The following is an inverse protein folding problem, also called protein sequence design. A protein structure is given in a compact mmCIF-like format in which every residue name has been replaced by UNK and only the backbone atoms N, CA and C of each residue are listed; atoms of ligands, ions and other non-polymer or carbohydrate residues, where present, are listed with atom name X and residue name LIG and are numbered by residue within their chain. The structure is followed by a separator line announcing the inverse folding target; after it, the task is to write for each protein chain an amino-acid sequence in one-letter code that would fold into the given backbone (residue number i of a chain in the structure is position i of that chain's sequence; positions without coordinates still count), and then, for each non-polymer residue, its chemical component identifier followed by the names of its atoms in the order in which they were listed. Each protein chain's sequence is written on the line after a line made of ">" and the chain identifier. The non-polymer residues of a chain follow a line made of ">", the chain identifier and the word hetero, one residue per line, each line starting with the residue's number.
data_IF_392120275791
#
_entry.id   IF_392120275791
#
_cell.length_a   1.000
_cell.length_b   1.000
_cell.length_c   1.000
_cell.angle_alpha   90.00
_cell.angle_beta   90.00
_cell.angle_gamma   90.00
#
_symmetry.space_group_name_H-M   'P 1'
#
loop_
_entity.id
_entity.type
_entity.pdbx_description
1 polymer ?
#
# COMPACT_ATOMS: atom_id res chain seq x y z
N UNK A 1 10.67 27.83 -59.13
CA UNK A 1 9.99 26.68 -58.23
C UNK A 1 10.73 26.32 -56.48
N UNK A 2 9.71 27.31 -55.82
CA UNK A 2 10.10 26.97 -54.38
C UNK A 2 8.30 26.40 -53.75
N UNK A 3 7.64 25.46 -53.13
CA UNK A 3 6.10 25.84 -52.60
C UNK A 3 6.32 25.82 -51.00
N UNK A 4 5.58 26.57 -51.20
CA UNK A 4 5.43 26.72 -49.21
C UNK A 4 5.05 25.76 -48.56
N UNK A 5 5.06 25.05 -47.78
CA UNK A 5 4.71 23.67 -47.23
C UNK A 5 3.91 24.71 -46.36
N UNK A 6 2.04 24.20 -45.88
CA UNK A 6 1.67 24.23 -44.96
C UNK A 6 1.34 23.80 -43.73
N UNK A 7 1.38 24.19 -42.78
CA UNK A 7 1.36 24.02 -41.38
C UNK A 7 0.04 22.51 -41.56
N UNK A 8 0.61 21.32 -40.75
CA UNK A 8 -0.19 20.67 -40.41
C UNK A 8 -1.06 20.79 -39.55
N UNK A 9 -2.22 20.22 -40.05
CA UNK A 9 -3.42 20.31 -39.28
C UNK A 9 -3.43 20.00 -37.76
N UNK A 10 -3.95 20.80 -36.71
CA UNK A 10 -3.92 20.78 -35.25
C UNK A 10 -4.90 18.67 -35.04
N UNK A 11 -4.80 18.24 -34.20
CA UNK A 11 -5.50 16.76 -33.74
C UNK A 11 -6.61 17.49 -33.22
N UNK A 12 -7.70 16.61 -33.03
CA UNK A 12 -8.37 16.63 -32.45
C UNK A 12 -8.68 17.22 -30.57
N UNK A 13 -9.50 17.55 -30.43
CA UNK A 13 -9.55 17.37 -28.74
C UNK A 13 -9.60 16.18 -28.07
N UNK A 14 -9.38 15.68 -27.02
CA UNK A 14 -10.16 14.81 -25.99
C UNK A 14 -11.24 14.22 -26.10
N UNK A 15 -11.97 13.41 -26.12
CA UNK A 15 -12.70 13.23 -25.56
C UNK A 15 -13.33 13.43 -23.86
N UNK A 16 -14.60 14.11 -23.73
CA UNK A 16 -15.17 14.20 -22.46
C UNK A 16 -14.87 13.18 -21.67
N UNK A 17 -14.65 13.30 -20.46
CA UNK A 17 -14.18 12.16 -19.62
C UNK A 17 -15.46 11.81 -19.03
N UNK A 18 -15.21 10.73 -19.71
CA UNK A 18 -16.58 9.49 -19.44
C UNK A 18 -16.75 9.30 -17.37
N UNK A 19 -17.90 10.00 -17.29
CA UNK A 19 -18.66 10.01 -16.11
C UNK A 19 -18.22 9.05 -14.64
N UNK A 20 -17.74 9.25 -14.57
CA UNK A 20 -16.99 8.07 -13.15
C UNK A 20 -18.24 8.25 -12.04
N UNK A 21 -19.05 7.11 -11.69
CA UNK A 21 -20.30 7.28 -11.10
C UNK A 21 -19.93 8.34 -9.56
N UNK A 22 -20.96 9.28 -9.86
CA UNK A 22 -21.00 10.66 -8.92
C UNK A 22 -21.34 10.16 -7.82
N UNK A 23 -21.25 9.57 -6.89
CA UNK A 23 -21.34 9.47 -5.66
C UNK A 23 -22.14 10.88 -5.21
N UNK A 24 -23.57 10.30 -4.77
CA UNK A 24 -25.16 11.45 -4.40
C UNK A 24 -24.36 11.78 -3.25
N UNK A 25 -25.08 13.08 -3.27
CA UNK A 25 -24.33 14.11 -1.69
C UNK A 25 -24.61 13.24 -0.50
N UNK A 26 -26.05 12.65 -0.76
CA UNK A 26 -26.39 11.30 0.79
C UNK A 26 -25.55 10.64 0.53
N UNK A 27 -24.92 9.45 -0.41
CA UNK A 27 -23.90 8.97 0.23
C UNK A 27 -22.96 9.13 0.45
N UNK A 28 -22.28 10.36 0.01
CA UNK A 28 -20.86 11.00 0.47
C UNK A 28 -21.74 11.34 2.14
N UNK A 29 -22.62 12.34 2.08
CA UNK A 29 -22.93 12.46 3.88
C UNK A 29 -23.10 11.30 5.05
N UNK A 30 -23.80 10.36 4.03
CA UNK A 30 -24.19 8.97 5.30
C UNK A 30 -22.40 8.28 5.40
N UNK A 31 -21.56 8.20 4.85
CA UNK A 31 -20.47 7.78 4.52
C UNK A 31 -19.81 8.59 5.88
N UNK A 32 -19.93 10.05 6.24
CA UNK A 32 -18.93 10.80 6.64
C UNK A 32 -20.03 10.79 8.40
N UNK A 33 -21.11 10.52 8.06
CA UNK A 33 -22.15 11.02 8.98
C UNK A 33 -22.26 9.13 10.12
N UNK A 34 -22.40 8.50 10.16
CA UNK A 34 -22.49 7.07 11.07
C UNK A 34 -20.82 6.47 11.09
N UNK A 35 -19.88 6.77 11.78
CA UNK A 35 -18.68 5.84 12.45
C UNK A 35 -18.79 4.42 13.04
N UNK A 36 -20.12 4.68 13.41
CA UNK A 36 -20.49 3.70 14.75
C UNK A 36 -21.15 2.22 13.85
N UNK A 37 -21.35 2.67 12.65
CA UNK A 37 -22.06 1.69 11.70
C UNK A 37 -20.82 1.11 11.34
N UNK A 38 -20.08 1.66 10.35
CA UNK A 38 -18.53 1.54 9.05
C UNK A 38 -17.76 0.31 10.67
N UNK A 39 -17.54 1.18 11.61
CA UNK A 39 -16.96 -0.16 13.37
C UNK A 39 -17.58 -1.00 13.95
N UNK A 40 -19.26 -1.21 14.08
CA UNK A 40 -19.23 -2.48 14.26
C UNK A 40 -20.32 -3.51 13.02
N UNK A 41 -20.44 -3.17 12.23
CA UNK A 41 -20.98 -3.87 11.07
C UNK A 41 -19.81 -5.27 10.64
N UNK A 42 -19.75 -5.97 10.68
CA UNK A 42 -18.98 -7.54 10.53
C UNK A 42 -18.83 -7.38 8.45
N UNK A 43 -17.33 -7.56 8.24
CA UNK A 43 -16.93 -7.32 7.06
C UNK A 43 -16.34 -8.68 6.81
N UNK A 44 -16.84 -9.33 5.52
CA UNK A 44 -16.87 -10.62 5.01
C UNK A 44 -15.54 -10.06 3.79
N UNK A 45 -14.13 -10.29 3.76
CA UNK A 45 -13.81 -9.78 2.55
C UNK A 45 -12.13 -10.70 2.24
N UNK A 46 -11.60 -10.99 1.54
CA UNK A 46 -10.20 -11.33 1.00
C UNK A 46 -10.44 -13.55 2.23
N UNK A 47 -11.63 -13.74 1.99
CA UNK A 47 -11.51 -14.68 2.82
C UNK A 47 -11.98 -14.70 4.29
N UNK A 48 -11.59 -13.51 4.85
CA UNK A 48 -11.39 -13.39 5.98
C UNK A 48 -12.61 -12.42 6.38
N UNK A 49 -12.83 -12.74 7.79
CA UNK A 49 -13.91 -11.78 8.68
C UNK A 49 -13.78 -10.87 9.66
N UNK A 50 -13.61 -9.57 9.40
CA UNK A 50 -13.34 -8.45 9.83
C UNK A 50 -14.46 -7.98 11.09
N UNK A 51 -14.19 -7.99 12.47
CA UNK A 51 -15.13 -7.07 13.25
C UNK A 51 -16.18 -6.13 12.88
N UNK A 52 -15.31 -5.28 12.40
CA UNK A 52 -15.71 -4.06 11.54
C UNK A 52 -15.02 -3.14 10.32
N UNK A 53 -15.26 -2.04 9.81
CA UNK A 53 -14.82 -2.02 8.38
C UNK A 53 -14.16 -1.12 8.60
N UNK A 54 -13.45 -0.09 9.70
CA UNK A 54 -12.76 0.47 10.05
C UNK A 54 -10.95 -0.16 10.37
N UNK A 55 -10.07 0.06 9.95
CA UNK A 55 -8.87 -0.82 10.24
C UNK A 55 -7.60 0.58 10.16
N UNK A 56 -6.59 -0.03 10.66
CA UNK A 56 -5.27 0.67 10.71
C UNK A 56 -4.45 0.76 9.38
N UNK A 57 -4.05 1.98 8.58
CA UNK A 57 -3.38 1.56 7.38
C UNK A 57 -1.72 1.09 8.07
N UNK A 58 -1.10 0.41 6.88
CA UNK A 58 0.38 0.59 6.99
C UNK A 58 1.35 1.70 7.16
N UNK A 59 1.89 1.49 8.17
CA UNK A 59 3.26 3.10 7.94
C UNK A 59 3.07 3.27 9.79
N UNK A 60 1.56 2.91 10.70
CA UNK A 60 1.58 3.27 11.77
C UNK A 60 2.38 2.76 12.58
N UNK A 61 2.27 1.26 12.65
CA UNK A 61 2.81 -0.14 13.31
C UNK A 61 3.42 -0.77 12.48
N UNK A 62 4.83 0.24 11.71
CA UNK A 62 5.69 -0.84 11.05
C UNK A 62 6.78 -1.77 11.70
N UNK A 63 6.69 -1.91 12.65
CA UNK A 63 7.33 -2.58 13.65
C UNK A 63 6.85 -4.35 14.56
N UNK A 64 5.73 -3.69 13.68
CA UNK A 64 4.65 -4.88 14.90
C UNK A 64 4.65 -4.61 16.55
N UNK A 65 4.82 -3.68 16.91
CA UNK A 65 5.13 -3.31 18.54
C UNK A 65 3.88 -3.34 19.15
N UNK A 66 2.56 -2.38 18.37
CA UNK A 66 1.61 -1.84 19.46
C UNK A 66 0.15 -2.74 18.74
N UNK A 67 0.03 -3.75 17.55
CA UNK A 67 -1.06 -4.50 17.34
C UNK A 67 -1.77 -4.45 18.48
N UNK A 68 -2.00 -5.17 19.46
CA UNK A 68 -2.80 -5.49 20.64
C UNK A 68 -3.64 -4.35 21.29
N UNK A 69 -2.47 -3.22 21.36
CA UNK A 69 -2.61 -1.47 21.93
C UNK A 69 -4.16 -1.33 20.95
N UNK A 70 -3.79 -0.97 19.14
CA UNK A 70 -4.15 -0.45 18.55
C UNK A 70 -5.87 -1.20 18.21
N UNK A 71 -5.61 -2.45 18.53
CA UNK A 71 -6.95 -3.61 18.67
C UNK A 71 -7.77 -2.92 19.64
N UNK A 72 -7.36 -2.42 21.01
CA UNK A 72 -8.11 -1.98 21.94
C UNK A 72 -8.18 -0.77 21.87
N UNK A 73 -8.10 0.08 21.04
CA UNK A 73 -8.69 1.60 20.27
C UNK A 73 -9.45 0.82 19.57
N UNK A 74 -10.05 -0.05 18.98
CA UNK A 74 -11.56 0.15 18.03
C UNK A 74 -11.30 -0.65 16.94
N UNK A 75 -9.84 -0.63 16.54
CA UNK A 75 -9.55 -0.97 15.07
C UNK A 75 -9.86 -2.50 14.59
N UNK A 76 -10.38 -2.74 13.61
CA UNK A 76 -10.85 -4.10 13.26
C UNK A 76 -9.52 -5.14 12.20
N UNK A 77 -8.97 -3.79 12.08
CA UNK A 77 -7.66 -4.68 11.79
C UNK A 77 -6.58 -4.00 11.93
N UNK A 78 -5.56 -4.25 11.76
CA UNK A 78 -4.09 -3.62 11.96
C UNK A 78 -2.84 -3.89 10.66
N UNK A 79 -2.85 -2.82 9.65
CA UNK A 79 -1.80 -3.40 8.77
C UNK A 79 -0.46 -2.81 9.22
N UNK A 80 0.66 -3.93 9.84
CA UNK A 80 1.93 -3.65 9.91
C UNK A 80 2.87 -3.31 8.83
N UNK A 81 4.16 -2.85 9.06
CA UNK A 81 4.54 -2.62 7.75
C UNK A 81 4.72 -0.96 7.45
N UNK A 82 5.31 -0.72 6.09
CA UNK A 82 5.98 -1.41 5.11
C UNK A 82 7.62 -2.00 5.85
N UNK A 83 7.35 -3.37 6.07
CA UNK A 83 8.71 -4.08 6.24
C UNK A 83 9.46 -4.24 4.66
N UNK A 84 10.76 -4.39 4.99
CA UNK A 84 11.77 -4.45 4.33
C UNK A 84 12.63 -5.96 4.50
N UNK A 85 13.21 -6.68 3.82
CA UNK A 85 14.16 -7.92 4.10
C UNK A 85 14.87 -7.25 4.65
N UNK A 86 16.33 -6.55 4.70
CA UNK A 86 16.77 -6.13 5.76
C UNK A 86 16.06 -4.98 6.67
N UNK A 87 17.01 -4.41 7.52
CA UNK A 87 16.13 -3.22 8.24
C UNK A 87 17.24 -2.15 7.40
N UNK A 88 16.47 -0.98 7.58
CA UNK A 88 16.67 0.58 7.51
C UNK A 88 16.63 1.59 8.32
N UNK A 89 17.38 2.72 8.99
CA UNK A 89 16.78 3.92 9.56
C UNK A 89 15.80 4.49 8.81
N UNK A 90 15.37 4.73 7.39
CA UNK A 90 15.31 5.75 6.73
C UNK A 90 16.00 6.68 6.26
N UNK A 91 15.03 7.49 5.53
CA UNK A 91 15.19 9.15 4.92
C UNK A 91 16.10 9.79 6.58
N UNK A 92 16.52 10.92 6.37
CA UNK A 92 17.43 11.79 7.26
C UNK A 92 15.86 12.99 8.00
N UNK A 93 15.82 13.13 9.40
CA UNK A 93 15.37 13.78 10.00
C UNK A 93 15.27 15.20 9.86
N UNK A 94 14.47 16.20 9.41
CA UNK A 94 12.87 16.09 9.53
C UNK A 94 12.25 15.28 8.28
N UNK A 95 11.15 14.68 8.87
CA UNK A 95 10.67 13.55 7.57
C UNK A 95 9.20 13.26 7.59
N UNK A 96 8.62 13.93 8.70
CA UNK A 96 7.07 13.89 9.10
C UNK A 96 6.84 15.22 9.12
N UNK A 97 5.66 15.89 8.66
CA UNK A 97 5.19 17.02 8.67
C UNK A 97 3.82 17.19 8.86
N UNK A 98 3.02 17.91 9.62
CA UNK A 98 1.40 18.03 10.01
C UNK A 98 1.42 19.50 8.83
N UNK A 99 0.44 19.61 8.27
CA UNK A 99 -0.10 20.92 7.87
C UNK A 99 -2.01 20.65 8.45
N UNK A 100 -2.03 21.46 9.06
CA UNK A 100 -3.34 21.44 9.87
C UNK A 100 -4.59 21.93 9.64
N UNK A 101 -3.96 22.72 9.01
CA UNK A 101 -4.97 23.96 7.82
C UNK A 101 -5.73 22.66 6.62
N UNK A 102 -5.07 21.76 6.34
CA UNK A 102 -5.43 20.68 5.36
C UNK A 102 -5.58 19.53 6.24
N UNK A 103 -5.53 19.38 7.59
CA UNK A 103 -6.01 18.48 7.63
C UNK A 103 -5.38 17.32 7.22
N UNK A 104 -3.71 17.47 6.88
CA UNK A 104 -2.97 16.81 5.81
C UNK A 104 -1.93 16.53 6.71
N UNK A 105 -0.93 15.32 6.20
CA UNK A 105 0.76 14.85 6.87
C UNK A 105 1.55 14.24 5.55
N UNK A 106 2.49 15.55 5.11
CA UNK A 106 3.34 14.99 3.96
C UNK A 106 4.55 14.45 4.96
N UNK A 107 5.04 12.93 4.12
CA UNK A 107 6.24 12.20 5.06
C UNK A 107 7.10 12.20 3.24
N UNK A 108 8.32 11.47 4.14
CA UNK A 108 9.55 11.04 3.20
C UNK A 108 10.34 10.20 3.79
N UNK A 109 9.64 9.07 4.62
CA UNK A 109 10.01 8.24 5.66
C UNK A 109 11.26 7.29 4.87
N UNK A 110 10.88 7.23 3.97
CA UNK A 110 11.50 5.87 3.57
C UNK A 110 11.91 4.64 3.91
N UNK A 111 10.60 4.10 4.43
CA UNK A 111 10.70 2.62 4.94
C UNK A 111 11.57 2.50 6.33
N UNK A 112 11.71 3.12 7.09
CA UNK A 112 12.16 3.04 8.20
C UNK A 112 11.47 2.01 9.34
N UNK A 113 12.43 1.01 9.37
CA UNK A 113 12.39 -0.40 9.89
C UNK A 113 12.97 -1.51 10.43
N UNK A 114 12.98 -2.70 11.65
CA UNK A 114 13.92 -3.15 11.97
C UNK A 114 14.19 -4.54 11.25
N UNK A 115 13.58 -4.61 10.04
CA UNK A 115 13.59 -5.95 8.85
C UNK A 115 12.63 -6.58 9.37
N UNK A 116 12.32 -7.60 8.12
CA UNK A 116 11.69 -8.56 8.16
C UNK A 116 12.07 -9.93 9.96
N UNK A 117 13.28 -10.28 9.75
CA UNK A 117 13.54 -11.34 10.81
C UNK A 117 12.93 -10.21 12.13
N UNK A 118 13.05 -9.23 12.64
CA UNK A 118 12.84 -9.28 14.05
C UNK A 118 11.54 -9.06 14.27
N UNK A 119 10.95 -8.30 12.88
CA UNK A 119 8.98 -8.03 12.62
C UNK A 119 8.56 -9.48 12.57
N UNK A 120 9.11 -10.71 12.56
CA UNK A 120 8.44 -11.96 12.41
C UNK A 120 8.37 -12.55 13.65
N UNK A 121 9.78 -12.21 14.49
CA UNK A 121 9.77 -12.60 15.68
C UNK A 121 8.99 -12.14 16.71
N UNK A 122 8.57 -10.68 16.54
CA UNK A 122 7.33 -10.05 17.34
C UNK A 122 6.18 -10.69 16.79
N UNK A 123 5.98 -11.01 15.56
CA UNK A 123 4.45 -11.59 15.10
C UNK A 123 4.40 -12.91 15.63
N UNK A 124 5.15 -13.73 16.03
CA UNK A 124 5.76 -15.29 16.51
C UNK A 124 5.50 -15.01 17.84
N UNK A 125 6.16 -14.36 18.23
CA UNK A 125 5.56 -13.93 20.07
C UNK A 125 4.31 -13.29 20.27
N UNK A 126 3.74 -12.70 19.43
CA UNK A 126 2.22 -12.17 19.55
C UNK A 126 1.33 -13.47 19.94
N UNK A 127 1.17 -14.26 18.72
CA UNK A 127 0.55 -15.35 18.26
C UNK A 127 0.37 -16.63 19.44
N UNK A 128 1.97 -16.90 19.97
CA UNK A 128 2.05 -17.79 21.14
C UNK A 128 1.62 -17.41 23.04
N UNK A 129 1.30 -16.00 22.64
CA UNK A 129 1.35 -15.43 24.10
C UNK A 129 -0.87 -15.84 24.14
N UNK A 130 -1.21 -15.90 23.18
CA UNK A 130 -2.47 -16.82 23.54
C UNK A 130 -3.63 -15.64 23.86
N UNK A 131 -3.26 -13.93 24.53
CA UNK A 131 -3.61 -13.36 25.08
C UNK A 131 -3.87 -12.05 24.18
N UNK A 132 -3.82 -11.94 22.66
CA UNK A 132 -3.86 -10.90 21.88
C UNK A 132 -5.42 -11.19 21.16
N UNK A 133 -5.93 -9.73 21.10
CA UNK A 133 -7.67 -9.82 20.53
C UNK A 133 -7.22 -10.41 19.03
N UNK A 134 -8.56 -10.92 18.76
CA UNK A 134 -8.80 -12.03 17.29
C UNK A 134 -8.85 -11.06 16.33
N UNK A 135 -7.74 -9.93 16.54
CA UNK A 135 -7.52 -8.72 15.42
C UNK A 135 -7.44 -9.34 13.82
N UNK A 136 -7.25 -8.93 12.86
CA UNK A 136 -6.74 -9.37 11.51
C UNK A 136 -5.53 -8.75 11.28
N UNK A 137 -4.32 -9.29 11.14
CA UNK A 137 -3.19 -8.21 10.97
C UNK A 137 -2.89 -8.26 9.49
N UNK A 138 -2.46 -8.01 8.92
CA UNK A 138 -1.74 -7.17 7.57
C UNK A 138 -0.51 -7.22 7.57
N UNK A 139 -0.16 -7.65 6.90
CA UNK A 139 1.50 -7.71 6.39
C UNK A 139 2.55 -6.56 5.89
N UNK A 140 2.09 -5.86 5.34
CA UNK A 140 2.68 -5.07 4.61
C UNK A 140 4.47 -5.48 4.74
N UNK A 141 4.83 -5.48 2.76
CA UNK A 141 6.32 -5.32 2.44
C UNK A 141 6.50 -4.92 1.74
N UNK A 142 7.87 -4.25 1.32
CA UNK A 142 8.46 -3.38 0.32
C UNK A 142 10.06 -3.78 -0.08
N UNK A 143 10.12 -3.12 -1.06
CA UNK A 143 11.86 -3.06 -0.72
C UNK A 143 12.72 -2.82 -0.01
N UNK A 144 13.78 -3.36 0.32
CA UNK A 144 15.16 -2.91 1.01
C UNK A 144 15.37 -1.51 0.44
N UNK A 145 16.11 -0.77 0.75
CA UNK A 145 16.56 0.98 -0.10
C UNK A 145 17.72 0.62 -1.18
N UNK A 146 18.70 -0.29 -0.58
CA UNK A 146 20.17 -0.87 -0.84
C UNK A 146 19.77 -1.57 -2.26
N UNK A 147 19.05 -2.29 -2.55
CA UNK A 147 18.88 -3.14 -3.29
C UNK A 147 18.43 -2.49 -4.78
N UNK A 148 18.95 -2.45 -6.14
CA UNK A 148 18.89 -1.88 -6.70
C UNK A 148 17.92 -2.23 -7.51
N UNK A 149 16.83 -1.07 -8.04
CA UNK A 149 15.78 -1.71 -8.35
C UNK A 149 15.20 -1.91 -10.19
N UNK A 150 16.62 -2.10 -10.79
CA UNK A 150 16.97 -2.15 -12.20
C UNK A 150 17.38 -3.61 -12.53
N UNK A 151 17.85 -4.03 -10.77
CA UNK A 151 18.34 -5.51 -10.99
C UNK A 151 17.07 -6.33 -10.57
N UNK A 152 16.07 -6.92 -11.62
CA UNK A 152 15.04 -7.56 -11.38
C UNK A 152 15.33 -8.72 -10.29
N UNK A 153 16.54 -9.75 -10.65
CA UNK A 153 16.50 -10.85 -9.49
C UNK A 153 16.68 -10.34 -8.05
N UNK A 154 17.50 -9.21 -8.02
CA UNK A 154 17.84 -8.61 -6.37
C UNK A 154 16.50 -8.60 -5.99
N UNK A 155 15.76 -7.61 -6.58
CA UNK A 155 14.41 -7.10 -6.28
C UNK A 155 13.34 -8.03 -6.01
N UNK A 156 13.60 -9.31 -6.73
CA UNK A 156 12.53 -10.67 -6.54
C UNK A 156 12.94 -10.91 -5.26
N UNK A 157 14.29 -11.54 -4.65
CA UNK A 157 15.01 -12.20 -4.17
C UNK A 157 14.60 -11.66 -2.62
N UNK A 158 14.34 -10.45 -2.58
CA UNK A 158 14.51 -9.10 -1.26
C UNK A 158 13.01 -9.26 -1.11
N UNK A 159 12.02 -9.27 -1.76
CA UNK A 159 10.09 -9.49 -1.75
C UNK A 159 10.05 -10.95 -1.11
N UNK A 160 11.05 -12.10 -1.66
CA UNK A 160 10.83 -13.70 -1.71
C UNK A 160 11.26 -13.61 -0.26
N UNK A 161 12.52 -13.11 0.55
CA UNK A 161 13.13 -13.34 1.75
C UNK A 161 12.30 -12.70 2.54
N UNK A 162 11.63 -11.31 2.50
CA UNK A 162 10.49 -10.80 2.82
C UNK A 162 9.49 -11.72 3.53
N UNK A 163 9.12 -12.33 2.32
CA UNK A 163 7.51 -13.25 2.28
C UNK A 163 7.94 -14.48 3.31
N UNK A 164 8.49 -15.17 2.85
CA UNK A 164 9.20 -16.23 3.45
C UNK A 164 9.11 -16.05 5.56
N UNK A 165 9.84 -14.79 5.99
CA UNK A 165 9.85 -14.30 7.26
C UNK A 165 8.24 -14.11 7.73
N UNK A 166 7.63 -13.50 7.05
CA UNK A 166 6.30 -12.85 7.43
C UNK A 166 5.14 -13.37 7.22
N UNK A 167 5.06 -13.90 5.78
CA UNK A 167 3.59 -14.53 5.45
C UNK A 167 3.10 -15.54 6.17
N UNK A 168 4.09 -16.63 7.34
CA UNK A 168 3.34 -17.28 8.21
C UNK A 168 2.63 -16.53 9.39
N UNK A 169 2.69 -15.09 9.88
CA UNK A 169 2.11 -14.38 10.37
C UNK A 169 1.40 -13.50 10.04
N UNK A 170 1.04 -13.61 8.97
CA UNK A 170 0.18 -12.59 8.52
C UNK A 170 -1.12 -13.47 7.98
N UNK A 171 -2.16 -12.27 8.36
CA UNK A 171 -3.54 -12.61 8.07
C UNK A 171 -3.78 -12.60 6.59
N UNK A 172 -3.40 -11.37 6.15
CA UNK A 172 -3.37 -11.28 4.80
C UNK A 172 -1.69 -10.42 4.37
N UNK A 173 -1.07 -10.50 3.33
CA UNK A 173 0.20 -9.95 2.78
C UNK A 173 -0.18 -8.61 1.65
N UNK A 174 0.44 -7.92 1.70
CA UNK A 174 0.27 -6.55 1.06
C UNK A 174 1.62 -6.64 0.14
N UNK A 175 2.05 -6.37 -0.91
CA UNK A 175 3.06 -5.86 -1.55
C UNK A 175 2.89 -4.43 -2.17
N UNK A 176 3.74 -3.60 -1.55
CA UNK A 176 3.83 -1.94 -1.66
C UNK A 176 5.19 -1.45 -2.43
N UNK A 177 4.25 -1.41 -3.86
CA UNK A 177 5.52 -0.62 -4.98
C UNK A 177 4.96 0.89 -4.80
N UNK A 178 4.54 1.08 -4.04
CA UNK A 178 3.98 2.84 -4.12
C UNK A 178 4.32 3.82 -3.33
N UNK A 179 4.98 3.80 -2.36
CA UNK A 179 5.72 4.57 -1.52
C UNK A 179 7.01 5.63 -2.69
N UNK A 180 6.16 6.71 -2.39
CA UNK A 180 6.92 7.40 -3.39
C UNK A 180 8.52 8.29 -3.08
N UNK A 181 9.14 7.99 -1.59
CA UNK A 181 9.81 7.94 -0.83
C UNK A 181 11.09 6.52 -0.78
N UNK A 182 11.02 6.16 -1.37
CA UNK A 182 12.16 5.06 -2.16
C UNK A 182 12.08 5.01 -3.70
N UNK A 183 13.19 5.53 -3.83
CA UNK A 183 13.90 5.86 -5.42
C UNK A 183 13.83 5.05 -6.23
N UNK A 184 12.98 4.54 -7.56
CA UNK A 184 12.68 3.87 -8.55
C UNK A 184 11.21 2.83 -8.02
N UNK A 185 10.64 2.78 -6.74
CA UNK A 185 10.09 1.93 -6.33
C UNK A 185 8.56 1.73 -7.29
N UNK A 186 8.31 2.91 -7.24
CA UNK A 186 6.49 3.19 -8.17
C UNK A 186 6.70 3.06 -9.90
N UNK A 187 8.00 2.38 -10.54
CA UNK A 187 8.07 1.98 -11.89
C UNK A 187 7.71 0.41 -11.48
N UNK A 188 7.73 -0.25 -10.29
CA UNK A 188 7.43 -1.55 -10.18
C UNK A 188 6.52 -1.69 -10.33
N UNK A 189 5.32 -0.55 -10.65
CA UNK A 189 3.69 -0.64 -11.08
C UNK A 189 3.64 -0.91 -12.65
N UNK A 190 4.71 -0.74 -13.04
CA UNK A 190 4.45 -1.24 -14.52
C UNK A 190 3.94 -2.42 -15.14
N UNK A 191 3.45 -3.09 -15.82
CA UNK A 191 2.90 -4.44 -15.59
C UNK A 191 3.94 -5.62 -15.96
N UNK A 192 4.96 -4.82 -16.89
CA UNK A 192 6.22 -6.32 -17.62
C UNK A 192 6.90 -6.44 -15.62
N UNK A 193 7.22 -5.56 -15.26
CA UNK A 193 7.67 -5.29 -13.56
C UNK A 193 7.28 -6.40 -12.75
N UNK A 194 5.47 -5.50 -11.99
CA UNK A 194 5.02 -5.87 -11.08
C UNK A 194 4.65 -7.84 -11.38
N UNK A 195 4.32 -7.82 -12.54
CA UNK A 195 4.00 -9.52 -13.07
C UNK A 195 5.04 -10.33 -11.94
N UNK A 196 6.45 -10.37 -12.48
CA UNK A 196 6.99 -11.82 -12.06
C UNK A 196 7.11 -11.40 -10.41
N UNK A 197 7.13 -9.91 -9.98
CA UNK A 197 7.25 -9.84 -8.51
C UNK A 197 5.83 -10.34 -7.72
N UNK A 198 5.06 -10.39 -8.35
CA UNK A 198 3.31 -10.62 -7.52
C UNK A 198 3.59 -12.33 -7.51
N UNK A 199 3.74 -12.88 -8.61
CA UNK A 199 4.54 -14.56 -8.57
C UNK A 199 5.28 -14.84 -8.15
N UNK A 200 6.35 -14.44 -7.97
CA UNK A 200 7.16 -14.59 -6.83
C UNK A 200 7.03 -13.97 -5.50
N UNK A 201 6.14 -13.87 -4.95
CA UNK A 201 5.76 -13.50 -4.02
C UNK A 201 4.57 -14.58 -3.60
N UNK A 202 3.65 -14.68 -4.60
CA UNK A 202 2.76 -15.65 -4.69
C UNK A 202 3.64 -17.09 -4.05
N UNK A 203 3.97 -17.99 -5.47
CA UNK A 203 4.68 -18.67 -5.00
C UNK A 203 5.56 -19.10 -3.37
N UNK A 204 6.19 -18.22 -2.94
CA UNK A 204 7.05 -17.83 -1.85
C UNK A 204 5.75 -18.25 -1.01
N UNK A 205 4.72 -17.18 -0.79
CA UNK A 205 3.74 -17.24 0.47
C UNK A 205 3.04 -18.86 0.37
N UNK A 206 3.04 -19.30 -0.66
CA UNK A 206 2.52 -20.84 -0.86
C UNK A 206 2.98 -21.67 -0.22
N UNK A 207 4.45 -21.52 -0.94
CA UNK A 207 5.40 -22.42 -0.43
C UNK A 207 5.66 -22.63 1.62
N UNK A 208 6.04 -21.49 2.37
CA UNK A 208 5.59 -21.23 3.78
C UNK A 208 5.01 -21.42 4.48
N UNK A 209 3.28 -21.09 3.79
CA UNK A 209 2.19 -21.55 4.82
C UNK A 209 1.61 -22.58 4.25
N UNK A 210 1.92 -23.91 3.64
CA UNK A 210 1.60 -24.80 3.28
C UNK A 210 1.23 -25.86 4.40
N UNK A 211 0.02 -26.37 4.25
CA UNK A 211 -0.62 -26.82 5.51
C UNK A 211 -1.55 -25.87 6.67
N UNK A 212 -1.92 -24.52 5.93
CA UNK A 212 -2.69 -23.66 6.36
C UNK A 212 -3.50 -22.88 5.70
N UNK A 213 -4.28 -22.07 5.99
CA UNK A 213 -4.96 -21.13 5.22
C UNK A 213 -4.12 -20.67 4.71
N UNK A 214 -4.49 -20.61 2.92
CA UNK A 214 -3.82 -20.04 2.04
C UNK A 214 -3.88 -17.74 2.39
N UNK A 215 -2.91 -17.63 2.84
CA UNK A 215 -2.36 -16.10 2.91
C UNK A 215 -3.30 -15.49 1.86
N UNK A 216 -4.10 -14.69 2.20
CA UNK A 216 -4.59 -13.17 1.00
C UNK A 216 -3.64 -12.30 0.22
N UNK A 217 -3.81 -12.06 -1.15
CA UNK A 217 -2.19 -11.47 -1.81
C UNK A 217 -2.95 -10.39 -2.07
N UNK A 218 -2.62 -8.95 -1.34
CA UNK A 218 -2.69 -8.21 -2.13
C UNK A 218 -1.42 -6.95 -2.64
N UNK A 219 -1.59 -5.82 -3.75
CA UNK A 219 -0.87 -4.56 -4.07
C UNK A 219 -1.89 -4.10 -3.59
N UNK A 220 -0.68 -3.06 -3.03
CA UNK A 220 -0.70 -1.29 -2.87
C UNK A 220 -0.31 -0.48 -3.54
N UNK A 221 -1.16 0.37 -4.63
CA UNK A 221 -0.87 1.18 -5.60
C UNK A 221 -0.90 3.10 -5.13
N UNK A 222 -0.34 3.55 -6.05
CA UNK A 222 0.27 5.03 -5.67
C UNK A 222 -1.31 5.61 -6.71
N UNK A 223 -1.92 6.70 -5.83
CA UNK A 223 -2.70 7.07 -6.59
C UNK A 223 -2.41 8.06 -7.88
N UNK A 224 -1.45 8.43 -8.15
CA UNK A 224 -0.42 9.28 -9.30
C UNK A 224 -0.32 8.29 -10.19
N UNK A 225 -1.51 7.10 -10.54
CA UNK A 225 -1.25 6.82 -11.88
C UNK A 225 -1.76 7.17 -13.44
N UNK A 226 -1.39 7.01 -14.58
CA UNK A 226 -2.40 7.48 -15.10
C UNK A 226 -3.97 6.52 -15.58
N UNK A 227 -4.75 6.51 -15.60
CA UNK A 227 -6.01 5.79 -15.87
C UNK A 227 -5.53 5.02 -17.03
N UNK A 228 -5.18 4.43 -17.39
CA UNK A 228 -4.57 3.03 -18.69
C UNK A 228 -3.70 2.19 -17.72
N UNK A 229 -2.44 2.87 -16.81
CA UNK A 229 -1.62 2.41 -15.97
C UNK A 229 -2.41 1.97 -15.26
N UNK A 230 -3.71 2.38 -14.49
CA UNK A 230 -4.39 1.89 -13.25
C UNK A 230 -5.36 1.09 -13.54
N UNK A 231 -6.21 1.06 -14.70
CA UNK A 231 -6.49 -0.31 -15.38
C UNK A 231 -5.77 -1.56 -15.50
N UNK A 232 -4.64 -1.11 -16.15
CA UNK A 232 -3.47 -2.03 -16.56
C UNK A 232 -2.98 -3.06 -15.61
N UNK A 233 -2.86 -2.69 -14.06
CA UNK A 233 -2.57 -3.06 -12.74
C UNK A 233 -4.19 -3.53 -12.24
N UNK A 234 -5.12 -2.91 -12.77
CA UNK A 234 -6.35 -3.83 -11.91
C UNK A 234 -6.59 -4.89 -12.81
N UNK A 235 -6.47 -4.80 -14.34
CA UNK A 235 -6.65 -6.19 -14.88
C UNK A 235 -5.37 -7.00 -14.37
N UNK A 236 -4.08 -7.16 -14.20
CA UNK A 236 -3.09 -8.29 -14.01
C UNK A 236 -3.65 -8.64 -12.58
N UNK A 237 -4.22 -7.77 -11.28
CA UNK A 237 -4.52 -8.68 -10.75
C UNK A 237 -5.48 -9.50 -10.50
N UNK A 238 -6.80 -9.14 -11.55
CA UNK A 238 -7.38 -10.03 -11.63
C UNK A 238 -7.11 -11.66 -12.28
N UNK A 239 -6.39 -11.16 -13.88
CA UNK A 239 -5.64 -12.15 -14.18
C UNK A 239 -4.42 -13.00 -12.66
N UNK A 240 -3.93 -12.29 -12.17
CA UNK A 240 -3.08 -13.89 -11.57
C UNK A 240 -3.67 -13.69 -10.06
N UNK A 241 -4.73 -13.68 -9.72
CA UNK A 241 -6.05 -13.86 -8.80
C UNK A 241 -5.27 -13.43 -7.52
N UNK A 242 -4.83 -11.98 -7.46
CA UNK A 242 -4.91 -11.03 -6.37
C UNK A 242 -6.22 -11.23 -5.71
N UNK A 243 -6.11 -11.46 -4.30
CA UNK A 243 -7.31 -10.95 -3.38
C UNK A 243 -8.15 -9.57 -3.22
N UNK A 244 -6.51 -8.85 -3.41
CA UNK A 244 -7.35 -7.32 -3.40
C UNK A 244 -5.93 -6.53 -4.01
N UNK A 245 -6.98 -5.42 -3.84
CA UNK A 245 -5.94 -4.05 -4.07
C UNK A 245 -6.14 -3.26 -2.98
N UNK A 246 -4.92 -2.58 -2.27
CA UNK A 246 -4.65 -1.08 -1.02
C UNK A 246 -5.06 -0.22 -2.22
N UNK A 247 -5.94 0.61 -2.23
CA UNK A 247 -6.03 1.52 -2.94
C UNK A 247 -6.52 2.82 -2.11
N UNK A 248 -5.57 3.97 -1.86
CA UNK A 248 -4.52 4.23 -2.42
C UNK A 248 -2.94 4.33 -1.20
N UNK A 249 -1.66 4.61 -1.63
CA UNK A 249 -0.99 5.06 -1.03
C UNK A 249 -0.76 6.72 -0.78
N UNK A 250 0.44 7.75 -0.51
CA UNK A 250 0.12 8.76 -0.36
C UNK A 250 0.42 9.69 -1.80
N UNK A 251 0.13 10.84 -2.50
CA UNK A 251 0.07 11.42 -3.70
C UNK A 251 1.36 12.42 -3.32
N UNK A 252 2.19 11.94 -4.79
CA UNK A 252 2.78 13.51 -4.96
C UNK A 252 2.22 14.93 -4.99
N UNK A 253 1.15 14.78 -5.50
CA UNK A 253 0.31 16.28 -5.66
C UNK A 253 0.24 17.21 -4.17
N UNK A 254 0.24 18.24 -4.54
CA UNK A 254 0.53 19.96 -3.63
C UNK A 254 -0.65 20.85 -4.23
N UNK A 255 -1.58 20.42 -5.69
CA UNK A 255 -2.27 21.16 -5.88
C UNK A 255 -3.69 21.42 -5.00
N UNK A 256 -3.68 20.64 -4.47
CA UNK A 256 -5.05 21.00 -3.48
C UNK A 256 -5.12 21.42 -2.04
N UNK A 257 -3.80 21.89 -1.47
CA UNK A 257 -3.29 22.62 -0.49
C UNK A 257 -4.05 23.77 -0.20
N UNK A 258 -4.59 24.25 1.28
CA UNK A 258 -5.01 25.53 1.21
C UNK A 258 -4.12 25.85 2.20
N UNK A 259 -2.92 25.71 2.76
CA UNK A 259 -1.80 25.65 3.61
C UNK A 259 -0.62 26.65 2.21
N UNK A 260 -0.24 27.81 3.26
CA UNK A 260 0.22 28.77 2.52
C UNK A 260 1.65 28.18 1.42
N UNK A 261 2.18 28.78 0.32
CA UNK A 261 3.62 28.06 -0.17
C UNK A 261 4.51 27.65 0.64
N UNK A 262 4.84 28.80 1.50
CA UNK A 262 5.70 28.87 2.44
C UNK A 262 5.64 27.70 3.47
N UNK A 263 4.52 27.02 4.00
CA UNK A 263 4.72 25.83 4.49
C UNK A 263 4.53 24.51 3.79
N UNK A 264 3.93 24.96 2.72
CA UNK A 264 4.31 23.43 1.89
C UNK A 264 5.79 23.47 1.17
N UNK A 265 6.58 24.55 1.53
CA UNK A 265 7.94 24.85 0.67
C UNK A 265 9.11 24.18 1.70
N UNK A 266 8.12 23.84 3.21
CA UNK A 266 9.20 23.39 4.36
C UNK A 266 8.67 21.85 4.59
N UNK A 267 8.04 21.18 3.58
CA UNK A 267 7.92 20.21 3.84
C UNK A 267 8.31 19.12 3.24
#
# INVERSE_FOLDING_TARGET
>A
MARLRGDPPRPPPPPPPRSVAKFSRSERENLATQPDRLATQRVRALGLSFPGGLGLAAGFDKNAKGVDALAALGFSFVEVGTVTAEPQPGNPKPRLFRLPADRAVVNRMGFNNDGAAVVARRLARRRQRGRGSEIVVGVNIGKTKVVPENDVNAVLADYEKSTRLLAPHADYLVVNVSSPNTPGLRDLQAVDRLRPLLQAVRRQADAVTTGTSRVPLLVKIAPDLSDDGLVAVAELAVELGLDGIVATNTTIARDRLRSSETDVARV
#
